data_IF_054953551775
#
_entry.id   IF_054953551775
#
_cell.length_a   1.000
_cell.length_b   1.000
_cell.length_c   1.000
_cell.angle_alpha   90.00
_cell.angle_beta   90.00
_cell.angle_gamma   90.00
#
_symmetry.space_group_name_H-M   'P 1'
#
loop_
_entity.id
_entity.type
_entity.pdbx_description
1 polymer ?
#
# COMPACT_ATOMS: atom_id res chain seq x y z
N UNK A 1 41.37 -26.42 -8.10
CA UNK A 1 39.88 -26.35 -9.26
C UNK A 1 39.25 -25.37 -8.96
N UNK A 2 38.94 -24.56 -9.77
CA UNK A 2 38.17 -22.92 -9.92
C UNK A 2 36.54 -23.66 -10.86
N UNK A 3 35.55 -22.91 -9.99
CA UNK A 3 34.40 -23.59 -10.23
C UNK A 3 34.28 -22.16 -11.49
N UNK A 4 34.50 -22.42 -12.67
CA UNK A 4 33.65 -21.76 -13.87
C UNK A 4 32.18 -21.60 -13.83
N UNK A 5 31.99 -20.67 -13.21
CA UNK A 5 30.46 -19.89 -13.23
C UNK A 5 30.03 -19.12 -14.78
N UNK A 6 28.68 -19.30 -14.84
CA UNK A 6 28.45 -18.93 -15.93
C UNK A 6 27.76 -17.42 -15.80
N UNK A 7 28.25 -16.49 -15.72
CA UNK A 7 27.94 -14.42 -15.47
C UNK A 7 26.55 -15.02 -16.38
N UNK A 8 26.42 -15.67 -17.62
CA UNK A 8 25.12 -14.97 -18.08
C UNK A 8 24.31 -15.54 -17.41
N UNK A 9 23.84 -16.97 -16.85
CA UNK A 9 23.07 -17.39 -16.21
C UNK A 9 22.27 -16.66 -14.96
N UNK A 10 24.02 -16.29 -14.68
CA UNK A 10 23.35 -15.53 -13.02
C UNK A 10 23.23 -14.10 -13.40
N UNK A 11 23.17 -13.33 -14.39
CA UNK A 11 22.58 -12.14 -14.55
C UNK A 11 21.10 -12.53 -15.11
N UNK A 12 20.96 -13.42 -15.51
CA UNK A 12 19.55 -13.66 -16.37
C UNK A 12 18.60 -14.14 -14.75
N UNK A 13 19.32 -14.93 -14.27
CA UNK A 13 18.09 -14.93 -12.75
C UNK A 13 17.66 -13.48 -11.82
N UNK A 14 19.25 -12.73 -11.81
CA UNK A 14 18.89 -11.26 -11.17
C UNK A 14 18.13 -10.43 -12.01
N UNK A 15 18.02 -10.43 -13.03
CA UNK A 15 17.12 -9.66 -13.68
C UNK A 15 15.25 -10.69 -13.69
N UNK A 16 15.90 -11.69 -13.94
CA UNK A 16 13.71 -12.21 -13.47
C UNK A 16 13.67 -11.82 -11.60
N UNK A 17 14.50 -11.79 -11.11
CA UNK A 17 14.22 -11.31 -9.38
C UNK A 17 13.69 -10.41 -9.32
N UNK A 18 14.66 -9.27 -10.29
CA UNK A 18 14.32 -7.85 -9.84
C UNK A 18 12.67 -7.84 -10.75
N UNK A 19 12.56 -8.49 -11.78
CA UNK A 19 11.01 -8.18 -12.43
C UNK A 19 9.76 -8.50 -11.37
N UNK A 20 10.46 -9.79 -10.74
CA UNK A 20 9.15 -10.31 -9.74
C UNK A 20 8.84 -9.18 -8.28
N UNK A 21 10.14 -8.68 -8.05
CA UNK A 21 9.97 -7.67 -7.20
C UNK A 21 8.66 -6.22 -7.50
N UNK A 22 9.63 -6.38 -8.18
CA UNK A 22 8.49 -5.08 -9.48
C UNK A 22 7.26 -5.49 -9.24
N UNK A 23 7.08 -6.57 -9.79
CA UNK A 23 5.48 -6.93 -10.11
C UNK A 23 4.66 -7.32 -8.82
N UNK A 24 5.41 -7.71 -7.74
CA UNK A 24 4.67 -8.01 -6.01
C UNK A 24 4.68 -6.43 -6.01
N UNK A 25 5.20 -5.79 -5.90
CA UNK A 25 5.17 -4.26 -5.84
C UNK A 25 3.84 -3.41 -6.23
N UNK A 26 3.44 -4.04 -7.91
CA UNK A 26 2.95 -3.68 -8.30
C UNK A 26 1.06 -4.21 -8.30
N UNK A 27 1.24 -5.65 -7.92
CA UNK A 27 0.84 -6.65 -7.32
C UNK A 27 -0.20 -5.70 -6.08
N UNK A 28 0.57 -4.93 -5.42
CA UNK A 28 0.18 -4.62 -3.81
C UNK A 28 -0.32 -3.14 -4.04
N UNK A 29 0.21 -2.45 -5.36
CA UNK A 29 -0.24 -1.13 -5.20
C UNK A 29 -1.52 -1.02 -6.44
N UNK A 30 -1.94 -2.04 -6.99
CA UNK A 30 -2.49 -1.94 -8.09
C UNK A 30 -3.03 -3.38 -8.56
N UNK A 31 -3.29 -4.08 -7.49
CA UNK A 31 -3.90 -5.31 -7.81
C UNK A 31 -5.00 -5.27 -7.06
N UNK A 32 -5.69 -4.33 -6.40
CA UNK A 32 -6.83 -3.81 -6.08
C UNK A 32 -7.53 -3.87 -7.19
N UNK A 33 -8.47 -4.56 -7.72
CA UNK A 33 -9.69 -4.54 -8.69
C UNK A 33 -10.16 -2.77 -8.10
N UNK A 34 -10.89 -2.75 -9.49
CA UNK A 34 -11.38 -0.47 -9.62
C UNK A 34 -12.98 -1.38 -8.36
N UNK A 35 -13.36 -2.35 -8.16
CA UNK A 35 -14.71 -2.36 -7.23
C UNK A 35 -14.11 -2.71 -5.81
N UNK A 36 -12.59 -2.83 -5.27
CA UNK A 36 -12.57 -3.35 -4.21
C UNK A 36 -11.85 -1.54 -3.58
N UNK A 37 -11.43 -1.28 -4.35
CA UNK A 37 -10.89 0.37 -4.53
C UNK A 37 -12.17 1.11 -4.29
N UNK A 38 -13.22 1.21 -5.24
CA UNK A 38 -14.41 1.84 -4.73
C UNK A 38 -14.89 1.30 -3.20
N UNK A 39 -15.00 0.30 -3.37
CA UNK A 39 -15.64 -0.50 -1.77
C UNK A 39 -14.88 0.94 -0.55
N UNK A 40 -13.81 0.47 -0.45
CA UNK A 40 -12.31 0.83 0.27
C UNK A 40 -12.60 2.38 0.23
N UNK A 41 -13.23 3.26 -0.34
CA UNK A 41 -13.12 4.45 -0.68
C UNK A 41 -14.51 4.82 -0.21
N UNK A 42 -15.38 4.34 -0.44
CA UNK A 42 -16.91 4.15 0.34
C UNK A 42 -16.62 4.14 1.48
N UNK A 43 -15.96 2.92 2.30
CA UNK A 43 -15.69 2.57 3.74
C UNK A 43 -14.82 3.72 4.14
N UNK A 44 -14.18 4.47 3.88
CA UNK A 44 -13.10 5.43 4.38
C UNK A 44 -14.17 6.70 4.55
N UNK A 45 -14.74 6.73 3.38
CA UNK A 45 -15.65 7.97 3.74
C UNK A 45 -16.75 7.93 4.83
N UNK A 46 -18.03 6.48 4.60
CA UNK A 46 -18.51 6.48 5.73
C UNK A 46 -17.87 6.03 7.39
N UNK A 47 -16.53 5.85 7.32
CA UNK A 47 -15.76 6.12 8.72
C UNK A 47 -15.77 7.80 8.97
N UNK A 48 -15.29 8.47 8.38
CA UNK A 48 -14.95 9.87 8.33
C UNK A 48 -16.13 10.66 9.22
N UNK A 49 -17.75 10.52 7.54
CA UNK A 49 -18.85 11.01 8.25
C UNK A 49 -19.42 10.59 9.58
N UNK A 50 -18.81 9.37 10.00
CA UNK A 50 -19.30 8.49 11.12
C UNK A 50 -18.75 9.33 12.28
N UNK A 51 -17.19 9.51 12.42
CA UNK A 51 -16.23 10.77 12.91
C UNK A 51 -16.86 12.12 13.11
N UNK A 52 -17.40 12.67 12.08
CA UNK A 52 -17.83 14.09 12.04
C UNK A 52 -18.69 14.31 12.96
N UNK A 53 -19.91 13.40 12.20
CA UNK A 53 -21.07 13.57 12.83
C UNK A 53 -21.30 12.95 14.32
N UNK A 54 -19.87 12.07 14.34
CA UNK A 54 -19.58 11.69 16.20
C UNK A 54 -18.75 12.65 16.68
N UNK A 55 -17.85 14.29 15.85
CA UNK A 55 -17.48 15.12 16.60
C UNK A 55 -18.05 15.92 17.41
N UNK A 56 -18.65 15.76 18.23
CA UNK A 56 -18.93 16.53 19.39
C UNK A 56 -18.20 17.56 19.74
N UNK A 57 -18.59 18.75 19.08
CA UNK A 57 -17.40 20.40 19.41
C UNK A 57 -17.50 20.09 21.12
N UNK A 58 -15.98 19.42 21.27
CA UNK A 58 -15.71 19.63 22.43
C UNK A 58 -15.17 21.44 22.97
N UNK A 59 -16.03 21.90 22.89
CA UNK A 59 -16.15 23.43 23.88
C UNK A 59 -14.83 23.42 24.37
N UNK A 60 -13.80 23.94 23.03
CA UNK A 60 -12.74 24.55 24.23
C UNK A 60 -13.02 25.39 25.00
N UNK A 61 -13.71 24.54 26.64
CA UNK A 61 -14.00 25.58 27.54
C UNK A 61 -12.96 24.92 28.71
N UNK A 62 -11.84 25.25 28.26
CA UNK A 62 -10.48 25.13 28.79
C UNK A 62 -9.53 25.69 29.58
N UNK A 63 -9.38 26.48 29.01
CA UNK A 63 -8.44 27.85 29.09
C UNK A 63 -9.07 29.49 30.05
N UNK A 64 -9.34 29.73 30.38
CA UNK A 64 -9.66 30.79 31.17
C UNK A 64 -9.74 30.86 32.51
N UNK A 65 -8.07 30.97 33.63
CA UNK A 65 -8.27 31.66 34.83
C UNK A 65 -7.55 30.44 35.54
#
# INVERSE_FOLDING_TARGET
MGDIINLRQARKGRARAEKEKIAQSNRAKFGRTKAERERQLQDAQRQSDGLENSRRECRDDGDKI
#
